data_IF_800623049655
#
_entry.id   IF_800623049655
#
_cell.length_a   1.000
_cell.length_b   1.000
_cell.length_c   1.000
_cell.angle_alpha   90.00
_cell.angle_beta   90.00
_cell.angle_gamma   90.00
#
_symmetry.space_group_name_H-M   'P 1'
#
loop_
_entity.id
_entity.type
_entity.pdbx_description
1 polymer ?
#
# COMPACT_ATOMS: atom_id res chain seq x y z
N UNK A 1 13.78 -33.61 -2.80
CA UNK A 1 13.72 -32.57 -2.63
C UNK A 1 13.02 -31.09 -2.82
N UNK A 2 13.96 -29.98 -1.69
CA UNK A 2 13.08 -29.48 -0.94
C UNK A 2 12.46 -28.41 -1.95
N UNK A 3 11.75 -28.06 -1.80
CA UNK A 3 10.90 -26.56 -2.64
C UNK A 3 11.64 -25.53 -2.46
N UNK A 4 12.40 -25.44 -1.20
CA UNK A 4 13.39 -24.29 -0.98
C UNK A 4 14.24 -24.44 -1.39
N UNK A 5 15.03 -25.56 -1.63
CA UNK A 5 16.22 -24.92 -2.35
C UNK A 5 16.57 -24.81 -3.73
N UNK A 6 17.15 -23.42 -3.80
CA UNK A 6 17.99 -22.69 -4.73
C UNK A 6 16.70 -21.92 -5.14
N UNK A 7 15.72 -22.20 -4.46
CA UNK A 7 14.93 -20.71 -4.91
C UNK A 7 15.33 -19.32 -3.40
N UNK A 8 14.31 -18.17 -3.95
CA UNK A 8 13.77 -16.81 -3.10
C UNK A 8 13.28 -17.27 -1.51
N UNK A 9 12.68 -18.27 -1.58
CA UNK A 9 12.14 -19.25 -0.24
C UNK A 9 13.25 -20.03 0.75
N UNK A 10 14.67 -20.37 0.09
CA UNK A 10 15.58 -20.30 0.64
C UNK A 10 16.08 -20.10 2.29
N UNK A 11 16.02 -18.76 2.06
CA UNK A 11 16.40 -17.90 3.03
C UNK A 11 15.35 -17.25 3.87
N UNK A 12 14.21 -17.82 3.77
CA UNK A 12 13.01 -17.78 4.41
C UNK A 12 13.01 -18.27 5.79
N UNK A 13 12.94 -17.68 7.29
CA UNK A 13 12.59 -18.44 8.48
C UNK A 13 10.69 -18.42 8.86
N UNK A 14 9.78 -17.81 7.88
CA UNK A 14 8.57 -18.14 7.59
C UNK A 14 8.48 -19.42 6.70
N UNK A 15 7.23 -19.97 7.59
CA UNK A 15 6.44 -20.67 6.65
C UNK A 15 6.03 -20.98 5.36
N UNK A 16 5.76 -22.05 4.54
CA UNK A 16 5.40 -21.80 3.63
C UNK A 16 3.79 -21.24 3.11
N UNK A 17 2.82 -21.86 4.27
CA UNK A 17 1.69 -20.93 4.26
C UNK A 17 1.97 -20.10 4.71
N UNK A 18 2.47 -19.53 5.63
CA UNK A 18 2.65 -18.27 6.15
C UNK A 18 3.37 -17.34 4.63
N UNK A 19 4.17 -17.48 3.83
CA UNK A 19 4.41 -17.02 2.88
C UNK A 19 3.79 -16.75 1.64
N UNK A 20 2.65 -17.68 1.69
CA UNK A 20 1.90 -17.78 0.10
C UNK A 20 0.29 -16.94 1.06
N UNK A 21 -0.33 -16.97 2.46
CA UNK A 21 -0.99 -16.32 3.28
C UNK A 21 -0.83 -14.58 3.04
N UNK A 22 0.80 -14.38 3.44
CA UNK A 22 0.88 -13.26 3.54
C UNK A 22 0.88 -12.54 1.95
N UNK A 23 1.77 -13.22 0.85
CA UNK A 23 1.28 -12.30 -0.46
C UNK A 23 0.02 -12.28 -1.14
N UNK A 24 -1.04 -13.61 -0.60
CA UNK A 24 -2.40 -13.22 -1.11
C UNK A 24 -3.20 -12.20 -0.99
N UNK A 25 -2.72 -12.13 1.09
CA UNK A 25 -3.45 -10.98 1.52
C UNK A 25 -2.99 -9.25 1.13
N UNK A 26 -1.77 -9.44 1.13
CA UNK A 26 -0.97 -7.88 0.42
C UNK A 26 -1.39 -7.73 -1.20
N UNK A 27 -1.62 -8.50 -1.91
CA UNK A 27 -2.18 -8.68 -3.17
C UNK A 27 -3.11 -7.91 -3.24
N UNK A 28 -4.10 -8.50 -2.42
CA UNK A 28 -5.42 -7.92 -1.89
C UNK A 28 -5.97 -6.42 -1.35
N UNK A 29 -4.50 -6.10 -1.03
CA UNK A 29 -4.35 -4.16 -0.45
C UNK A 29 -4.60 -4.35 0.79
N UNK A 30 -4.63 -5.78 1.35
CA UNK A 30 -5.16 -5.58 3.18
C UNK A 30 -4.15 -4.76 3.89
N UNK A 31 -4.63 -4.03 5.07
CA UNK A 31 -4.29 -3.47 5.81
C UNK A 31 -3.11 -4.32 6.57
N UNK A 32 -1.41 -3.98 6.31
CA UNK A 32 -0.67 -4.65 7.43
C UNK A 32 -0.69 -5.64 8.60
N UNK A 33 -1.36 -4.63 9.19
CA UNK A 33 -1.84 -4.92 11.06
C UNK A 33 -2.92 -6.06 11.00
N UNK A 34 -3.90 -6.59 9.62
CA UNK A 34 -4.79 -7.69 9.43
C UNK A 34 -3.67 -8.86 9.45
N UNK A 35 -2.74 -8.65 8.64
CA UNK A 35 -1.73 -9.75 8.04
C UNK A 35 -1.19 -10.20 9.08
N UNK A 36 -0.69 -9.08 9.97
CA UNK A 36 0.37 -9.29 11.44
C UNK A 36 -0.31 -10.47 12.25
N UNK A 37 -1.86 -10.19 12.57
CA UNK A 37 -2.90 -10.84 13.32
C UNK A 37 -3.13 -12.12 12.52
N UNK A 38 -3.33 -12.53 11.18
CA UNK A 38 -3.82 -13.39 11.07
C UNK A 38 -2.70 -14.40 10.42
N UNK A 39 -1.60 -14.01 9.89
CA UNK A 39 -0.42 -14.96 9.88
C UNK A 39 0.28 -14.79 11.29
N UNK A 40 0.17 -14.38 12.25
CA UNK A 40 1.08 -14.52 13.60
C UNK A 40 2.52 -14.23 13.54
N UNK A 41 2.64 -12.93 12.78
CA UNK A 41 3.96 -12.61 12.19
C UNK A 41 4.54 -11.75 13.56
N UNK A 42 5.51 -11.04 13.45
CA UNK A 42 5.81 -9.38 14.17
C UNK A 42 5.67 -8.47 12.82
N UNK A 43 5.24 -7.81 13.59
CA UNK A 43 5.39 -5.98 13.01
C UNK A 43 6.87 -6.04 12.02
N UNK A 44 7.75 -6.39 12.61
CA UNK A 44 9.21 -6.04 11.80
C UNK A 44 9.33 -7.14 10.54
N UNK A 45 8.66 -8.29 10.66
CA UNK A 45 8.63 -9.37 9.94
C UNK A 45 7.83 -8.91 8.34
N UNK A 46 6.46 -8.30 9.21
CA UNK A 46 5.32 -7.64 7.93
C UNK A 46 5.74 -6.61 6.94
N UNK A 47 6.81 -5.62 7.54
CA UNK A 47 7.11 -4.50 7.35
C UNK A 47 8.00 -4.93 5.66
N UNK A 48 9.39 -5.67 6.42
CA UNK A 48 10.53 -6.64 5.74
C UNK A 48 9.62 -7.18 4.65
N UNK A 49 8.50 -7.74 4.90
CA UNK A 49 7.90 -8.41 3.43
C UNK A 49 6.99 -7.94 2.56
N UNK A 50 6.21 -6.56 3.38
CA UNK A 50 5.34 -5.86 2.37
C UNK A 50 6.63 -5.16 1.49
N UNK A 51 7.72 -4.74 1.81
CA UNK A 51 8.80 -4.38 1.07
C UNK A 51 9.12 -4.59 0.41
N UNK A 52 9.59 -5.96 0.32
CA UNK A 52 10.35 -7.09 -0.63
C UNK A 52 9.02 -7.49 -1.65
N UNK A 53 7.64 -6.99 -1.39
CA UNK A 53 6.60 -7.30 -2.45
C UNK A 53 6.87 -6.43 -3.12
N UNK A 54 7.13 -5.22 -2.62
CA UNK A 54 6.68 -3.93 -3.62
C UNK A 54 8.16 -4.14 -4.63
N UNK A 55 9.33 -4.50 -3.52
CA UNK A 55 10.34 -4.57 -5.11
C UNK A 55 10.45 -5.50 -6.02
N UNK A 56 9.83 -6.87 -5.92
CA UNK A 56 9.21 -7.66 -6.64
C UNK A 56 8.32 -7.09 -7.98
N UNK A 57 7.19 -6.44 -7.17
CA UNK A 57 6.71 -5.39 -8.38
C UNK A 57 6.92 -4.52 -9.31
N UNK A 58 8.06 -3.73 -8.39
CA UNK A 58 8.96 -2.33 -8.75
C UNK A 58 9.39 -2.84 -10.03
N UNK A 59 10.41 -4.79 -10.01
CA UNK A 59 11.42 -4.77 -10.62
C UNK A 59 10.78 -5.34 -12.09
N UNK A 60 9.56 -5.65 -11.88
CA UNK A 60 8.83 -6.33 -13.16
C UNK A 60 7.96 -4.96 -13.87
N UNK A 61 7.34 -3.53 -12.93
CA UNK A 61 6.92 -2.59 -13.66
C UNK A 61 8.17 -2.00 -14.35
N UNK A 62 9.78 -2.26 -13.89
CA UNK A 62 10.73 -1.45 -14.76
C UNK A 62 10.69 -2.40 -15.90
N UNK A 63 11.06 -3.90 -15.82
CA UNK A 63 10.61 -4.31 -17.01
C UNK A 63 9.62 -4.33 -17.86
N UNK A 64 8.58 -3.70 -17.69
CA UNK A 64 7.49 -3.60 -18.58
C UNK A 64 7.59 -1.86 -18.72
N UNK A 65 8.37 -1.35 -18.56
CA UNK A 65 8.52 0.44 -18.41
C UNK A 65 8.23 0.90 -19.73
N UNK A 66 7.08 1.36 -20.48
CA UNK A 66 7.02 1.75 -21.80
C UNK A 66 7.34 3.49 -21.54
N UNK A 67 8.29 3.88 -22.76
CA UNK A 67 9.12 5.28 -23.07
C UNK A 67 7.58 6.04 -22.57
N UNK A 68 7.45 6.92 -21.67
CA UNK A 68 6.35 8.28 -21.78
C UNK A 68 6.65 9.18 -22.71
N UNK A 69 6.12 9.29 -23.61
CA UNK A 69 6.56 10.56 -24.74
C UNK A 69 7.41 9.64 -26.05
N UNK A 70 7.49 10.65 -26.49
CA UNK A 70 8.17 10.18 -28.17
C UNK A 70 8.04 11.38 -29.23
N UNK A 71 8.35 10.93 -30.55
CA UNK A 71 8.20 12.23 -31.59
C UNK A 71 6.76 12.13 -31.78
N UNK A 72 6.18 13.46 -31.63
CA UNK A 72 5.07 13.84 -31.36
C UNK A 72 3.81 13.47 -30.39
N UNK A 73 4.19 12.99 -29.69
CA UNK A 73 3.63 12.47 -28.35
C UNK A 73 3.56 13.74 -27.04
N UNK A 74 2.81 14.69 -27.16
CA UNK A 74 2.38 15.86 -26.02
C UNK A 74 2.75 14.70 -24.44
N UNK A 75 3.18 15.22 -23.83
CA UNK A 75 3.33 14.31 -22.48
C UNK A 75 2.75 15.61 -21.58
N UNK A 76 2.39 15.33 -20.63
CA UNK A 76 1.25 16.14 -19.35
C UNK A 76 2.48 16.14 -18.30
N UNK A 77 3.23 16.73 -18.10
CA UNK A 77 4.34 17.22 -16.97
C UNK A 77 3.45 17.68 -15.56
N UNK A 78 2.92 16.69 -14.79
CA UNK A 78 2.27 17.81 -13.61
C UNK A 78 3.39 18.49 -12.73
N UNK A 79 3.37 19.24 -12.04
CA UNK A 79 4.49 19.89 -11.50
C UNK A 79 3.86 19.77 -9.67
N UNK A 80 4.53 18.55 -9.13
CA UNK A 80 4.12 18.59 -7.72
C UNK A 80 4.93 19.49 -7.17
N UNK A 81 4.73 20.35 -6.08
CA UNK A 81 4.79 21.39 -5.45
C UNK A 81 5.76 20.77 -4.23
N UNK A 82 6.68 19.78 -4.06
CA UNK A 82 7.46 18.98 -2.93
C UNK A 82 8.18 20.19 -2.00
N UNK A 83 7.84 21.42 -1.62
CA UNK A 83 8.71 22.10 -0.63
C UNK A 83 9.29 21.71 0.51
N UNK A 84 10.81 21.12 0.28
CA UNK A 84 11.20 21.09 1.26
C UNK A 84 11.69 22.45 2.38
N UNK A 85 11.16 22.38 3.59
CA UNK A 85 11.84 23.51 4.07
C UNK A 85 13.68 23.61 4.46
N UNK A 86 13.44 25.11 4.02
CA UNK A 86 14.85 25.37 4.65
C UNK A 86 14.91 26.13 5.71
N UNK A 87 15.77 25.26 6.35
CA UNK A 87 16.01 25.63 8.07
C UNK A 87 14.76 25.87 8.87
N UNK A 88 14.13 24.91 8.71
CA UNK A 88 12.74 25.27 9.85
C UNK A 88 11.93 26.66 9.39
N UNK A 89 12.17 27.40 8.51
CA UNK A 89 11.78 28.66 8.49
C UNK A 89 11.10 28.94 7.47
N UNK A 90 10.13 29.85 7.22
CA UNK A 90 9.41 30.06 6.23
C UNK A 90 7.95 29.36 6.27
N UNK A 91 6.81 30.14 5.28
CA UNK A 91 5.76 29.95 5.70
C UNK A 91 5.75 28.64 4.78
N UNK A 92 4.68 27.70 5.04
CA UNK A 92 4.07 26.11 4.50
C UNK A 92 3.58 26.11 3.07
N UNK A 93 3.91 26.01 1.88
CA UNK A 93 3.26 25.92 0.99
C UNK A 93 2.53 25.01 0.92
N UNK A 94 1.25 25.29 1.63
CA UNK A 94 -0.02 23.90 0.91
C UNK A 94 0.12 23.89 -0.49
N UNK A 95 -0.10 22.65 -0.65
CA UNK A 95 0.11 22.38 -1.39
C UNK A 95 -1.53 22.14 -1.82
N UNK A 96 -2.33 23.21 -2.75
CA UNK A 96 -3.98 23.54 -2.67
C UNK A 96 -3.74 22.82 -4.39
N UNK A 97 -4.84 21.66 -4.08
CA UNK A 97 -4.85 21.18 -5.78
C UNK A 97 -5.92 21.95 -6.12
N UNK A 98 -6.09 23.07 -7.55
CA UNK A 98 -7.03 23.76 -7.89
C UNK A 98 -8.12 22.74 -8.51
N UNK A 99 -8.89 22.19 -7.33
CA UNK A 99 -10.48 21.92 -8.08
C UNK A 99 -11.02 22.01 -6.85
N UNK A 100 -11.52 23.40 -6.37
CA UNK A 100 -12.79 23.82 -5.92
C UNK A 100 -13.88 24.25 -6.51
N UNK A 101 -14.95 23.81 -5.96
CA UNK A 101 -16.18 24.04 -6.39
C UNK A 101 -17.30 22.83 -7.42
N UNK A 102 -18.36 22.53 -7.04
CA UNK A 102 -19.16 22.70 -6.09
C UNK A 102 -20.50 21.50 -6.23
N UNK A 103 -20.72 20.86 -4.87
CA UNK A 103 -21.99 21.25 -4.25
C UNK A 103 -21.99 20.06 -2.92
N UNK A 104 -21.97 20.73 -1.42
CA UNK A 104 -22.35 20.50 -0.52
C UNK A 104 -23.83 19.63 -0.34
N UNK A 105 -23.71 18.59 0.29
CA UNK A 105 -25.02 17.73 0.60
C UNK A 105 -24.40 16.93 1.73
N UNK A 106 -25.06 18.07 2.91
CA UNK A 106 -24.82 17.00 4.35
C UNK A 106 -25.71 15.80 4.31
N UNK A 107 -24.76 14.60 4.49
CA UNK A 107 -25.41 13.54 4.64
C UNK A 107 -25.18 13.06 6.31
N UNK A 108 -25.94 13.65 7.11
CA UNK A 108 -26.28 13.02 8.68
C UNK A 108 -25.23 11.64 8.98
N UNK A 109 -24.61 12.05 10.06
CA UNK A 109 -24.22 10.69 11.05
C UNK A 109 -24.96 9.81 10.74
N UNK A 110 -25.26 8.51 10.72
CA UNK A 110 -24.87 7.18 10.79
C UNK A 110 -24.42 6.68 12.24
N UNK A 111 -25.40 6.77 13.30
CA UNK A 111 -24.72 6.02 14.46
C UNK A 111 -24.65 4.66 14.07
N UNK A 112 -23.32 3.78 14.14
CA UNK A 112 -23.47 2.15 14.82
C UNK A 112 -23.22 2.18 15.78
N UNK A 113 -24.78 2.21 16.39
CA UNK A 113 -25.09 1.63 17.62
C UNK A 113 -26.91 0.85 17.39
N UNK A 114 -26.70 -0.47 17.13
CA UNK A 114 -27.84 -1.27 17.49
C UNK A 114 -27.97 -2.69 16.98
N UNK A 115 -26.76 -3.80 17.45
CA UNK A 115 -27.10 -5.59 17.71
C UNK A 115 -27.36 -5.81 19.19
N UNK A 116 -27.69 -5.55 19.83
CA UNK A 116 -28.48 -5.84 21.16
C UNK A 116 -29.07 -7.04 20.83
N UNK A 117 -28.38 -8.77 21.62
CA UNK A 117 -28.91 -9.58 21.95
C UNK A 117 -29.78 -10.34 20.98
N UNK A 118 -29.55 -11.31 20.21
CA UNK A 118 -30.62 -12.54 19.78
C UNK A 118 -29.62 -13.96 20.38
N UNK A 119 -29.90 -14.22 21.55
CA UNK A 119 -29.99 -15.50 22.17
C UNK A 119 -28.67 -16.84 21.97
N UNK A 120 -28.54 -17.30 23.22
CA UNK A 120 -27.98 -18.28 23.88
C UNK A 120 -28.79 -19.63 23.44
N UNK A 121 -28.31 -20.11 23.10
CA UNK A 121 -28.52 -21.81 23.48
C UNK A 121 -27.50 -22.44 22.63
#
# INVERSE_FOLDING_TARGET
TSVRKETFLARSHLGLFQICGFVHWWVHNTALSVIEKEMRISKRITVDWSSFCCEVVFDEMIGQAKQLGGNGSIVEIDKSKFGRRKHYRGHRVEGQDESENEEDEDVDDIEFNNISGVDAY
#
